data_IF_783045629901
#
_entry.id   IF_783045629901
#
_cell.length_a   1.000
_cell.length_b   1.000
_cell.length_c   1.000
_cell.angle_alpha   90.00
_cell.angle_beta   90.00
_cell.angle_gamma   90.00
#
_symmetry.space_group_name_H-M   'P 1'
#
loop_
_entity.id
_entity.type
_entity.pdbx_description
1 polymer ?
2 polymer ?
3 non-polymer ?
4 non-polymer ?
5 water ?
#
# COMPACT_ATOMS: atom_id res chain seq x y z
N UNK A 8 3.72 8.82 17.16
CA UNK A 8 4.39 7.86 18.04
C UNK A 8 4.07 6.41 17.65
N UNK A 9 2.78 6.13 17.42
CA UNK A 9 2.37 4.80 17.00
C UNK A 9 2.66 4.62 15.51
N UNK A 10 3.19 3.46 15.16
CA UNK A 10 3.56 3.16 13.78
C UNK A 10 2.43 2.42 13.09
N UNK A 11 2.02 2.90 11.93
CA UNK A 11 0.93 2.33 11.18
C UNK A 11 1.40 2.03 9.77
N UNK A 12 1.05 0.86 9.25
CA UNK A 12 1.49 0.44 7.92
C UNK A 12 0.63 1.13 6.85
N UNK A 13 1.27 1.82 5.90
CA UNK A 13 0.48 2.60 4.95
C UNK A 13 -0.12 1.74 3.83
N UNK A 14 0.13 0.43 3.82
CA UNK A 14 -0.52 -0.45 2.87
C UNK A 14 -1.78 -1.06 3.45
N UNK A 15 -1.66 -1.69 4.62
CA UNK A 15 -2.77 -2.41 5.23
C UNK A 15 -3.41 -1.69 6.41
N UNK A 16 -2.83 -0.58 6.88
CA UNK A 16 -3.31 0.21 8.02
C UNK A 16 -3.31 -0.59 9.32
N UNK A 17 -2.57 -1.72 9.37
CA UNK A 17 -2.39 -2.41 10.63
C UNK A 17 -1.36 -1.72 11.51
N UNK A 18 -1.42 -2.02 12.82
CA UNK A 18 -0.51 -1.42 13.78
C UNK A 18 0.38 -2.42 14.50
N UNK A 19 0.32 -3.71 14.16
CA UNK A 19 1.13 -4.69 14.84
C UNK A 19 2.53 -4.70 14.24
N UNK A 20 3.53 -4.57 15.11
CA UNK A 20 4.93 -4.58 14.70
C UNK A 20 5.67 -5.57 15.58
N UNK A 21 5.82 -6.80 15.09
CA UNK A 21 6.58 -7.83 15.79
C UNK A 21 7.92 -8.04 15.12
N UNK A 22 8.79 -8.81 15.79
CA UNK A 22 10.14 -9.03 15.28
C UNK A 22 10.13 -9.74 13.92
N UNK A 23 9.10 -10.52 13.65
CA UNK A 23 9.02 -11.21 12.37
C UNK A 23 8.55 -10.28 11.25
N UNK A 24 7.58 -9.41 11.54
CA UNK A 24 7.05 -8.46 10.56
C UNK A 24 7.00 -7.09 11.21
N UNK A 25 8.06 -6.32 11.03
CA UNK A 25 8.20 -5.03 11.67
C UNK A 25 7.64 -3.93 10.77
N UNK A 26 7.04 -2.92 11.39
CA UNK A 26 6.70 -1.69 10.68
C UNK A 26 7.93 -0.80 10.65
N UNK A 27 8.42 -0.50 9.46
CA UNK A 27 9.65 0.27 9.29
C UNK A 27 9.31 1.63 8.70
N UNK A 28 10.33 2.50 8.59
CA UNK A 28 10.11 3.87 8.14
C UNK A 28 11.20 4.29 7.16
N UNK A 29 10.79 4.88 6.03
CA UNK A 29 11.75 5.40 5.07
C UNK A 29 12.41 6.67 5.63
N UNK A 30 13.74 6.68 5.66
CA UNK A 30 14.44 7.78 6.28
C UNK A 30 14.56 9.02 5.39
N UNK A 31 13.98 9.02 4.19
CA UNK A 31 13.95 10.25 3.39
C UNK A 31 12.55 10.82 3.24
N UNK A 32 11.57 10.02 2.79
CA UNK A 32 10.21 10.52 2.59
C UNK A 32 9.31 10.30 3.80
N UNK A 33 9.65 9.36 4.68
CA UNK A 33 8.95 9.20 5.94
C UNK A 33 7.85 8.14 5.97
N UNK A 34 7.55 7.49 4.83
CA UNK A 34 6.46 6.53 4.84
C UNK A 34 6.81 5.33 5.71
N UNK A 35 5.79 4.72 6.30
CA UNK A 35 5.92 3.60 7.22
C UNK A 35 5.14 2.41 6.68
N UNK A 36 5.72 1.21 6.76
CA UNK A 36 5.15 0.02 6.12
C UNK A 36 5.63 -1.23 6.84
N UNK A 37 4.77 -2.25 6.87
CA UNK A 37 5.23 -3.59 7.25
C UNK A 37 6.30 -4.06 6.27
N UNK A 38 7.33 -4.70 6.80
CA UNK A 38 8.28 -5.42 5.95
C UNK A 38 7.55 -6.37 5.02
N UNK A 39 6.62 -7.15 5.58
CA UNK A 39 5.88 -8.14 4.81
C UNK A 39 4.91 -7.55 3.81
N UNK A 40 4.46 -6.32 4.05
CA UNK A 40 3.58 -5.69 3.06
C UNK A 40 4.36 -5.06 1.92
N UNK A 41 5.69 -5.05 1.97
CA UNK A 41 6.50 -4.38 0.95
C UNK A 41 7.57 -5.28 0.36
N UNK A 42 7.68 -6.52 0.83
CA UNK A 42 8.64 -7.44 0.26
C UNK A 42 10.06 -7.34 0.77
N UNK A 43 10.30 -6.67 1.89
CA UNK A 43 11.65 -6.53 2.43
C UNK A 43 11.81 -7.34 3.71
N UNK A 44 10.93 -8.31 3.94
CA UNK A 44 11.04 -9.16 5.11
C UNK A 44 12.17 -10.19 4.93
N UNK A 45 12.63 -10.74 6.05
CA UNK A 45 13.59 -11.82 6.08
C UNK A 45 14.87 -11.56 5.30
N UNK A 46 15.27 -10.30 5.16
CA UNK A 46 16.49 -9.93 4.46
C UNK A 46 17.60 -9.67 5.46
N UNK A 47 18.83 -9.82 4.99
CA UNK A 47 20.00 -9.59 5.85
C UNK A 47 20.17 -8.10 6.11
N UNK A 48 20.79 -7.79 7.25
CA UNK A 48 21.11 -6.40 7.58
C UNK A 48 22.16 -5.86 6.62
N UNK A 49 22.09 -4.55 6.37
CA UNK A 49 22.91 -3.92 5.34
C UNK A 49 24.39 -3.99 5.68
N UNK A 50 25.23 -3.72 4.68
CA UNK A 50 26.67 -3.66 4.89
C UNK A 50 27.05 -2.41 5.69
N UNK A 51 26.30 -1.32 5.47
CA UNK A 51 26.50 -0.10 6.24
C UNK A 51 26.18 -0.29 7.72
N UNK A 52 25.42 -1.34 8.07
CA UNK A 52 25.00 -1.53 9.45
C UNK A 52 26.15 -2.00 10.33
N UNK A 53 27.16 -2.65 9.75
CA UNK A 53 28.32 -3.09 10.54
C UNK A 53 29.04 -1.89 11.16
N UNK A 54 28.94 -0.72 10.53
CA UNK A 54 29.54 0.48 11.09
C UNK A 54 28.86 0.91 12.39
N UNK A 55 27.59 0.60 12.56
CA UNK A 55 26.88 1.02 13.75
C UNK A 55 26.98 -0.03 14.84
N UNK A 56 27.04 0.43 16.09
CA UNK A 56 26.78 -0.40 17.24
C UNK A 56 25.32 -0.33 17.67
N UNK A 57 24.51 0.51 17.02
CA UNK A 57 23.12 0.68 17.38
C UNK A 57 22.28 -0.51 16.88
N UNK A 58 21.08 -0.61 17.46
CA UNK A 58 20.16 -1.70 17.14
C UNK A 58 19.41 -1.52 15.84
N UNK A 59 19.42 -0.32 15.26
CA UNK A 59 18.69 -0.02 14.04
C UNK A 59 19.66 0.45 12.96
N UNK A 60 19.20 0.33 11.71
CA UNK A 60 19.93 0.73 10.52
C UNK A 60 19.03 1.58 9.65
N UNK A 61 19.59 2.50 8.87
CA UNK A 61 18.76 3.29 7.96
C UNK A 61 18.10 2.41 6.90
N UNK A 62 16.95 2.87 6.42
CA UNK A 62 16.22 2.19 5.36
C UNK A 62 15.55 3.22 4.47
N UNK A 63 15.50 2.92 3.18
CA UNK A 63 14.89 3.78 2.18
C UNK A 63 13.98 2.99 1.27
N UNK A 64 12.79 3.52 1.01
CA UNK A 64 11.87 2.89 0.08
C UNK A 64 12.43 2.94 -1.35
N UNK A 65 11.74 2.27 -2.28
CA UNK A 65 12.27 2.16 -3.64
C UNK A 65 12.20 3.47 -4.41
N UNK A 66 11.17 4.28 -4.18
CA UNK A 66 11.07 5.56 -4.87
C UNK A 66 12.24 6.47 -4.49
N UNK A 67 12.53 6.55 -3.18
CA UNK A 67 13.63 7.39 -2.73
C UNK A 67 14.98 6.86 -3.18
N UNK A 68 15.16 5.53 -3.19
CA UNK A 68 16.39 4.96 -3.75
C UNK A 68 16.65 5.50 -5.15
N UNK A 69 15.59 5.77 -5.92
CA UNK A 69 15.74 6.28 -7.28
C UNK A 69 15.58 7.79 -7.35
N UNK A 70 15.42 8.47 -6.22
CA UNK A 70 15.36 9.92 -6.23
C UNK A 70 14.13 10.51 -6.89
N UNK A 71 12.98 9.84 -6.79
CA UNK A 71 11.75 10.38 -7.33
C UNK A 71 10.67 10.40 -6.26
N UNK A 72 9.74 11.35 -6.39
CA UNK A 72 8.50 11.39 -5.64
C UNK A 72 7.39 11.15 -6.65
N UNK A 73 7.10 9.90 -6.98
CA UNK A 73 6.38 9.62 -8.22
C UNK A 73 4.87 9.82 -8.07
N UNK A 74 4.20 9.72 -9.20
CA UNK A 74 2.76 9.54 -9.22
C UNK A 74 2.46 8.09 -9.59
N UNK A 75 1.24 7.67 -9.28
CA UNK A 75 0.81 6.31 -9.49
C UNK A 75 0.10 6.20 -10.83
N UNK A 76 0.39 5.12 -11.56
CA UNK A 76 -0.30 4.86 -12.82
C UNK A 76 -1.78 4.58 -12.63
N UNK A 77 -2.21 4.25 -11.42
CA UNK A 77 -3.56 3.74 -11.20
C UNK A 77 -4.45 4.66 -10.35
N UNK A 78 -3.97 5.81 -9.91
CA UNK A 78 -4.76 6.68 -9.05
C UNK A 78 -4.08 8.04 -8.99
N UNK A 79 -4.78 9.06 -8.51
CA UNK A 79 -4.21 10.42 -8.45
C UNK A 79 -3.47 10.77 -7.16
N UNK A 80 -3.44 9.87 -6.19
CA UNK A 80 -2.82 10.20 -4.90
C UNK A 80 -1.30 10.19 -5.01
N UNK A 81 -0.66 11.08 -4.25
CA UNK A 81 0.79 11.23 -4.22
C UNK A 81 1.43 10.66 -2.96
N UNK A 82 0.63 10.32 -1.96
CA UNK A 82 1.12 9.79 -0.70
C UNK A 82 1.20 8.26 -0.76
N UNK A 83 1.71 7.66 0.31
CA UNK A 83 1.84 6.22 0.36
C UNK A 83 3.15 5.74 -0.23
N UNK A 84 3.24 4.42 -0.40
CA UNK A 84 4.50 3.80 -0.80
C UNK A 84 4.32 3.11 -2.14
N UNK A 85 5.39 3.15 -2.96
CA UNK A 85 5.35 2.84 -4.38
C UNK A 85 6.30 1.70 -4.73
N UNK A 86 6.00 1.05 -5.85
CA UNK A 86 6.90 0.11 -6.50
C UNK A 86 7.01 0.46 -7.98
N UNK A 87 8.20 0.26 -8.54
CA UNK A 87 8.43 0.57 -9.94
C UNK A 87 7.81 -0.48 -10.84
N UNK A 88 7.33 -0.04 -12.00
CA UNK A 88 6.81 -0.98 -12.99
C UNK A 88 7.90 -1.38 -13.97
N UNK A 89 7.60 -2.41 -14.75
CA UNK A 89 8.55 -2.88 -15.75
C UNK A 89 8.85 -1.83 -16.80
N UNK A 90 7.99 -0.84 -16.96
CA UNK A 90 8.18 0.21 -17.94
C UNK A 90 8.82 1.46 -17.35
N UNK A 91 9.30 1.38 -16.11
CA UNK A 91 9.89 2.55 -15.48
C UNK A 91 8.91 3.53 -14.89
N UNK A 92 7.64 3.16 -14.78
CA UNK A 92 6.68 4.00 -14.09
C UNK A 92 6.50 3.48 -12.67
N UNK A 93 5.45 3.95 -11.98
CA UNK A 93 5.29 3.66 -10.56
C UNK A 93 3.82 3.41 -10.25
N UNK A 94 3.57 2.50 -9.30
CA UNK A 94 2.24 2.23 -8.78
C UNK A 94 2.33 2.05 -7.26
N UNK A 95 1.28 2.48 -6.56
CA UNK A 95 1.14 2.10 -5.16
C UNK A 95 1.13 0.59 -5.02
N UNK A 96 1.76 0.09 -3.96
CA UNK A 96 1.56 -1.31 -3.57
C UNK A 96 0.07 -1.59 -3.40
N UNK A 97 -0.63 -0.68 -2.72
CA UNK A 97 -2.03 -0.95 -2.40
C UNK A 97 -2.87 -1.02 -3.68
N UNK A 98 -2.60 -0.14 -4.65
CA UNK A 98 -3.33 -0.20 -5.91
C UNK A 98 -3.04 -1.50 -6.66
N UNK A 99 -1.78 -1.92 -6.67
CA UNK A 99 -1.43 -3.17 -7.32
C UNK A 99 -2.13 -4.35 -6.67
N UNK A 100 -2.27 -4.34 -5.34
CA UNK A 100 -2.95 -5.45 -4.66
C UNK A 100 -4.43 -5.50 -5.03
N UNK A 101 -5.12 -4.36 -5.06
CA UNK A 101 -6.57 -4.37 -5.18
C UNK A 101 -7.08 -4.31 -6.63
N UNK A 102 -6.31 -3.81 -7.58
CA UNK A 102 -6.83 -3.69 -8.95
C UNK A 102 -6.75 -5.04 -9.63
N UNK A 103 -7.84 -5.54 -10.20
CA UNK A 103 -7.79 -6.83 -10.89
C UNK A 103 -6.86 -6.80 -12.10
N UNK A 104 -6.25 -7.93 -12.37
CA UNK A 104 -5.35 -8.02 -13.49
C UNK A 104 -3.96 -7.45 -13.25
N UNK A 105 -3.65 -7.00 -12.04
CA UNK A 105 -2.31 -6.52 -11.72
C UNK A 105 -1.71 -7.49 -10.72
N UNK A 106 -0.49 -7.93 -10.97
CA UNK A 106 0.13 -8.97 -10.18
C UNK A 106 1.58 -8.60 -9.94
N UNK A 107 2.15 -9.16 -8.89
CA UNK A 107 3.56 -8.94 -8.58
C UNK A 107 4.44 -9.99 -9.26
N UNK A 108 5.62 -9.54 -9.71
CA UNK A 108 6.53 -10.44 -10.40
C UNK A 108 6.92 -11.64 -9.57
N UNK A 109 7.49 -11.40 -8.39
CA UNK A 109 7.68 -12.45 -7.40
C UNK A 109 7.07 -11.99 -6.10
N UNK A 110 6.38 -12.91 -5.40
CA UNK A 110 5.59 -12.53 -4.25
C UNK A 110 6.48 -12.19 -3.05
N UNK A 111 7.68 -12.77 -2.99
CA UNK A 111 8.52 -12.60 -1.81
C UNK A 111 9.06 -11.17 -1.70
N UNK A 112 9.56 -10.61 -2.81
CA UNK A 112 10.06 -9.25 -2.85
C UNK A 112 9.04 -8.25 -3.41
N UNK A 113 7.94 -8.73 -4.00
CA UNK A 113 6.91 -7.90 -4.60
C UNK A 113 7.52 -6.92 -5.61
N UNK A 114 8.28 -7.48 -6.57
CA UNK A 114 9.07 -6.64 -7.48
C UNK A 114 9.46 -7.40 -8.73
N UNK A 115 9.30 -6.81 -9.93
CA UNK A 115 8.62 -5.54 -10.22
C UNK A 115 7.12 -5.74 -10.44
N UNK A 116 6.44 -4.70 -10.90
CA UNK A 116 5.03 -4.79 -11.29
C UNK A 116 4.95 -4.66 -12.80
N UNK A 117 4.23 -5.59 -13.44
CA UNK A 117 4.05 -5.57 -14.88
C UNK A 117 2.61 -5.16 -15.18
N UNK A 118 2.43 -4.03 -15.86
CA UNK A 118 1.12 -3.53 -16.26
C UNK A 118 0.86 -3.86 -17.71
N UNK A 119 -0.36 -4.30 -18.02
CA UNK A 119 -0.70 -4.81 -19.34
C UNK A 119 -1.52 -3.78 -20.11
N UNK A 120 -1.72 -4.07 -21.40
CA UNK A 120 -2.63 -3.29 -22.22
C UNK A 120 -4.03 -3.32 -21.65
N UNK A 121 -4.44 -4.46 -21.07
CA UNK A 121 -5.75 -4.51 -20.42
C UNK A 121 -5.84 -3.54 -19.26
N UNK A 122 -4.77 -3.41 -18.46
CA UNK A 122 -4.83 -2.46 -17.36
C UNK A 122 -5.02 -1.05 -17.89
N UNK A 123 -4.27 -0.70 -18.94
CA UNK A 123 -4.31 0.67 -19.45
C UNK A 123 -5.63 0.98 -20.14
N UNK A 124 -6.30 -0.03 -20.71
CA UNK A 124 -7.59 0.20 -21.35
C UNK A 124 -8.65 0.61 -20.35
N UNK A 125 -8.45 0.35 -19.07
CA UNK A 125 -9.41 0.74 -18.05
C UNK A 125 -9.20 2.18 -17.57
N UNK A 126 -8.19 2.89 -18.09
CA UNK A 126 -7.91 4.24 -17.62
C UNK A 126 -9.10 5.14 -17.87
N UNK A 127 -9.49 5.86 -16.82
CA UNK A 127 -10.62 6.78 -16.92
C UNK A 127 -11.99 6.15 -17.16
N UNK A 128 -12.06 4.82 -17.38
CA UNK A 128 -13.30 4.14 -17.75
C UNK A 128 -14.42 4.26 -16.72
N UNK A 129 -14.08 4.46 -15.46
CA UNK A 129 -15.09 4.65 -14.42
C UNK A 129 -14.78 5.95 -13.71
N UNK A 130 -15.81 6.60 -13.20
CA UNK A 130 -15.63 7.79 -12.40
C UNK A 130 -15.50 7.40 -10.94
N UNK A 131 -14.47 7.91 -10.27
CA UNK A 131 -14.29 7.60 -8.86
C UNK A 131 -15.32 8.38 -8.06
N UNK A 132 -16.16 7.68 -7.30
CA UNK A 132 -17.21 8.34 -6.54
C UNK A 132 -16.72 8.96 -5.24
N UNK A 133 -15.45 8.76 -4.86
CA UNK A 133 -14.95 9.31 -3.60
C UNK A 133 -13.89 10.37 -3.78
N UNK A 134 -13.45 10.67 -5.01
CA UNK A 134 -12.48 11.74 -5.20
C UNK A 134 -13.01 13.03 -4.59
N UNK A 135 -12.19 13.67 -3.77
CA UNK A 135 -12.54 15.01 -3.29
C UNK A 135 -12.27 16.07 -4.34
N UNK A 136 -11.28 15.86 -5.21
CA UNK A 136 -11.00 16.81 -6.27
C UNK A 136 -11.50 16.17 -7.57
N UNK A 137 -12.68 16.62 -8.02
CA UNK A 137 -13.29 16.02 -9.21
C UNK A 137 -12.41 16.12 -10.46
N UNK A 138 -11.42 17.02 -10.48
CA UNK A 138 -10.49 17.08 -11.60
C UNK A 138 -9.76 15.77 -11.82
N UNK A 139 -9.79 14.87 -10.85
CA UNK A 139 -9.06 13.62 -10.97
C UNK A 139 -9.97 12.42 -10.92
N UNK A 140 -11.29 12.62 -10.82
CA UNK A 140 -12.20 11.49 -10.63
C UNK A 140 -12.13 10.50 -11.78
N UNK A 141 -11.63 10.91 -12.94
CA UNK A 141 -11.53 10.00 -14.09
C UNK A 141 -10.09 9.76 -14.52
N UNK A 142 -9.13 10.00 -13.63
CA UNK A 142 -7.78 9.50 -13.86
C UNK A 142 -7.68 8.08 -13.31
N UNK A 143 -6.59 7.40 -13.69
CA UNK A 143 -6.30 6.10 -13.10
C UNK A 143 -7.40 5.08 -13.32
N UNK A 144 -7.47 4.11 -12.40
CA UNK A 144 -8.34 2.96 -12.51
C UNK A 144 -9.11 2.83 -11.20
N UNK A 145 -10.43 2.65 -11.30
CA UNK A 145 -11.29 2.39 -10.16
C UNK A 145 -11.52 0.91 -9.95
N UNK A 146 -11.72 0.52 -8.70
CA UNK A 146 -12.26 -0.78 -8.36
C UNK A 146 -13.72 -0.56 -8.00
N UNK A 147 -14.45 -1.65 -7.79
CA UNK A 147 -15.84 -1.53 -7.39
C UNK A 147 -16.07 -2.18 -6.04
N UNK A 148 -17.17 -1.79 -5.41
CA UNK A 148 -17.69 -2.53 -4.25
C UNK A 148 -17.84 -4.00 -4.61
N UNK A 149 -17.45 -4.87 -3.68
CA UNK A 149 -17.55 -6.31 -3.91
C UNK A 149 -18.80 -6.95 -3.33
N UNK A 150 -19.79 -6.16 -2.90
CA UNK A 150 -21.02 -6.71 -2.32
C UNK A 150 -22.01 -7.00 -3.44
N UNK A 151 -22.38 -8.28 -3.60
CA UNK A 151 -23.27 -8.67 -4.68
C UNK A 151 -22.95 -8.04 -6.02
N UNK A 152 -23.93 -7.34 -6.60
CA UNK A 152 -23.79 -6.70 -7.90
C UNK A 152 -23.66 -5.17 -7.79
N UNK A 153 -23.23 -4.66 -6.64
CA UNK A 153 -23.12 -3.22 -6.44
C UNK A 153 -22.10 -2.61 -7.38
N UNK A 154 -22.53 -1.59 -8.12
CA UNK A 154 -21.64 -0.94 -9.09
C UNK A 154 -21.24 0.45 -8.59
N UNK A 155 -20.68 0.50 -7.39
CA UNK A 155 -20.11 1.73 -6.85
C UNK A 155 -18.60 1.68 -7.07
N UNK A 156 -18.03 2.74 -7.65
CA UNK A 156 -16.64 2.73 -8.10
C UNK A 156 -15.80 3.77 -7.36
N UNK A 157 -14.53 3.43 -7.13
CA UNK A 157 -13.61 4.34 -6.49
C UNK A 157 -12.17 3.91 -6.72
N UNK A 158 -11.28 4.89 -6.71
CA UNK A 158 -9.84 4.64 -6.66
C UNK A 158 -9.47 3.85 -5.40
N UNK A 159 -8.46 2.98 -5.52
CA UNK A 159 -8.09 2.17 -4.36
C UNK A 159 -7.65 3.05 -3.18
N UNK A 160 -6.89 4.12 -3.46
CA UNK A 160 -6.41 4.98 -2.39
C UNK A 160 -7.48 5.90 -1.84
N UNK A 161 -8.49 6.25 -2.66
CA UNK A 161 -9.63 6.99 -2.11
C UNK A 161 -10.45 6.09 -1.19
N UNK A 162 -10.63 4.82 -1.58
CA UNK A 162 -11.32 3.85 -0.72
C UNK A 162 -10.51 3.58 0.56
N UNK A 163 -9.19 3.49 0.44
CA UNK A 163 -8.36 3.32 1.64
C UNK A 163 -8.62 4.42 2.66
N UNK A 164 -8.72 5.67 2.19
CA UNK A 164 -8.89 6.82 3.06
C UNK A 164 -10.19 6.72 3.84
N UNK A 165 -11.25 6.21 3.21
CA UNK A 165 -12.54 6.06 3.85
C UNK A 165 -12.66 4.76 4.63
N UNK A 166 -11.56 4.01 4.78
CA UNK A 166 -11.60 2.78 5.54
C UNK A 166 -12.38 1.65 4.91
N UNK A 167 -12.36 1.56 3.58
CA UNK A 167 -13.18 0.59 2.86
C UNK A 167 -12.39 -0.63 2.36
N UNK A 168 -11.07 -0.66 2.51
CA UNK A 168 -10.29 -1.80 2.00
C UNK A 168 -10.18 -2.87 3.07
N UNK A 169 -10.44 -4.12 2.67
CA UNK A 169 -10.39 -5.26 3.57
C UNK A 169 -9.50 -6.35 2.97
N UNK A 170 -8.93 -7.16 3.85
CA UNK A 170 -8.12 -8.29 3.43
C UNK A 170 -8.61 -9.49 4.21
N UNK A 171 -8.96 -10.56 3.51
CA UNK A 171 -9.36 -11.77 4.21
C UNK A 171 -8.16 -12.40 4.93
N UNK A 172 -8.44 -13.08 6.04
CA UNK A 172 -7.38 -13.78 6.75
C UNK A 172 -6.91 -14.99 5.95
N UNK A 173 -5.66 -15.40 6.17
CA UNK A 173 -5.08 -16.49 5.40
C UNK A 173 -5.88 -17.78 5.55
N UNK A 174 -6.39 -18.04 6.76
CA UNK A 174 -7.14 -19.28 7.00
C UNK A 174 -8.42 -19.35 6.17
N UNK A 175 -8.98 -18.21 5.74
CA UNK A 175 -10.23 -18.21 5.00
C UNK A 175 -10.11 -18.79 3.58
N UNK A 176 -8.88 -18.94 3.05
CA UNK A 176 -8.60 -19.65 1.80
C UNK A 176 -9.33 -19.04 0.61
N UNK A 177 -9.47 -17.72 0.60
CA UNK A 177 -10.10 -17.03 -0.52
C UNK A 177 -9.00 -16.65 -1.53
N UNK A 178 -9.15 -17.11 -2.78
CA UNK A 178 -8.08 -16.97 -3.76
C UNK A 178 -7.66 -15.52 -3.94
N UNK A 179 -8.61 -14.60 -4.06
CA UNK A 179 -8.28 -13.18 -4.05
C UNK A 179 -8.69 -12.59 -2.70
N UNK A 180 -7.78 -12.43 -1.74
CA UNK A 180 -8.19 -12.01 -0.40
C UNK A 180 -8.37 -10.53 -0.23
N UNK A 181 -8.09 -9.70 -1.25
CA UNK A 181 -8.28 -8.26 -1.13
C UNK A 181 -9.64 -7.90 -1.72
N UNK A 182 -10.47 -7.22 -0.92
CA UNK A 182 -11.79 -6.82 -1.38
C UNK A 182 -12.15 -5.47 -0.75
N UNK A 183 -13.13 -4.80 -1.34
CA UNK A 183 -13.60 -3.51 -0.87
C UNK A 183 -15.13 -3.47 -0.92
N UNK A 184 -15.71 -2.70 0.00
CA UNK A 184 -17.14 -2.42 0.05
C UNK A 184 -17.34 -0.93 0.06
N UNK A 185 -18.38 -0.46 -0.63
CA UNK A 185 -18.73 0.95 -0.52
C UNK A 185 -19.28 1.22 0.88
N UNK A 186 -19.51 2.50 1.19
CA UNK A 186 -19.97 2.85 2.52
C UNK A 186 -21.32 2.23 2.82
N UNK A 187 -22.15 2.05 1.78
CA UNK A 187 -23.48 1.49 1.99
C UNK A 187 -23.40 0.04 2.45
N UNK A 188 -22.34 -0.66 2.08
CA UNK A 188 -22.23 -2.09 2.34
C UNK A 188 -21.10 -2.44 3.27
N UNK A 189 -20.39 -1.46 3.80
CA UNK A 189 -19.20 -1.74 4.58
C UNK A 189 -19.55 -2.21 5.98
N UNK A 190 -18.58 -2.87 6.60
CA UNK A 190 -18.66 -3.18 8.03
C UNK A 190 -18.32 -1.92 8.83
N UNK A 191 -19.29 -1.43 9.62
CA UNK A 191 -19.11 -0.16 10.30
C UNK A 191 -17.95 -0.20 11.28
N UNK A 192 -17.82 -1.28 12.08
CA UNK A 192 -16.69 -1.37 13.01
C UNK A 192 -15.35 -1.34 12.26
N UNK A 193 -15.25 -2.05 11.13
CA UNK A 193 -13.99 -2.08 10.41
C UNK A 193 -13.63 -0.71 9.86
N UNK A 194 -14.62 -0.02 9.27
CA UNK A 194 -14.37 1.34 8.79
C UNK A 194 -13.83 2.22 9.88
N UNK A 195 -14.35 2.06 11.11
CA UNK A 195 -13.98 2.96 12.19
C UNK A 195 -12.49 2.84 12.52
N UNK A 196 -12.00 1.61 12.76
CA UNK A 196 -10.60 1.56 13.17
C UNK A 196 -9.67 1.82 11.98
N UNK A 197 -10.11 1.51 10.75
CA UNK A 197 -9.26 1.83 9.59
C UNK A 197 -9.17 3.33 9.38
N UNK A 198 -10.29 4.04 9.47
CA UNK A 198 -10.27 5.49 9.39
C UNK A 198 -9.43 6.10 10.51
N UNK A 199 -9.52 5.54 11.72
CA UNK A 199 -8.72 6.04 12.83
C UNK A 199 -7.22 5.87 12.56
N UNK A 200 -6.81 4.69 12.12
CA UNK A 200 -5.41 4.47 11.79
C UNK A 200 -4.97 5.28 10.57
N UNK A 201 -5.86 5.51 9.60
CA UNK A 201 -5.49 6.36 8.48
C UNK A 201 -5.18 7.77 8.94
N UNK A 202 -6.01 8.31 9.84
CA UNK A 202 -5.81 9.68 10.30
C UNK A 202 -4.55 9.80 11.15
N UNK A 203 -4.17 8.73 11.87
CA UNK A 203 -2.92 8.76 12.60
C UNK A 203 -1.72 8.64 11.68
N UNK A 204 -1.87 7.91 10.57
CA UNK A 204 -0.82 7.84 9.56
C UNK A 204 -0.57 9.20 8.94
N UNK A 205 -1.63 9.98 8.74
CA UNK A 205 -1.48 11.31 8.15
C UNK A 205 -0.79 12.27 9.10
N UNK A 206 -1.11 12.18 10.39
CA UNK A 206 -0.49 13.08 11.37
C UNK A 206 0.97 12.74 11.61
N UNK A 207 1.33 11.45 11.52
CA UNK A 207 2.71 11.05 11.79
C UNK A 207 3.64 11.44 10.64
N UNK A 208 3.19 11.25 9.40
CA UNK A 208 4.05 11.56 8.25
C UNK A 208 4.13 13.07 8.02
N UNK A 209 3.00 13.70 7.66
CA UNK A 209 2.94 15.13 7.37
C UNK A 209 3.98 15.56 6.34
N UNK B 1 13.70 4.06 9.85
CA UNK B 1 14.77 3.10 10.01
C UNK B 1 14.22 1.68 10.15
N UNK B 2 15.14 0.71 10.25
CA UNK B 2 14.80 -0.70 10.27
C UNK B 2 15.66 -1.39 11.33
N UNK B 3 15.02 -2.04 12.31
CA UNK B 3 15.77 -2.72 13.35
C UNK B 3 16.57 -3.87 12.75
N UNK B 4 17.88 -3.88 13.02
CA UNK B 4 18.73 -4.97 12.56
C UNK B 4 18.23 -6.30 13.10
N UNK B 5 18.35 -7.35 12.29
CA UNK B 5 17.91 -8.67 12.72
C UNK B 5 18.82 -9.25 13.80
N UNK B 6 20.04 -8.73 13.93
CA UNK B 6 20.88 -9.09 15.06
C UNK B 6 20.29 -8.60 16.38
N UNK B 7 19.43 -7.58 16.34
CA UNK B 7 18.79 -7.03 17.53
C UNK B 7 17.37 -7.56 17.72
N UNK B 8 16.98 -8.60 16.98
CA UNK B 8 15.64 -9.18 17.06
C UNK B 8 15.73 -10.58 17.66
N UNK B 9 14.83 -10.88 18.58
CA UNK B 9 14.78 -12.19 19.20
C UNK B 9 13.94 -13.17 18.35
X LIG C 1 -21.73 -1.41 -2.37
X LIG D 1 -2.28 4.42 -6.71
X LIG E 1 -10.68 9.02 -6.38
X LIG F 1 0.85 -3.74 6.47
X LIG G 1 10.89 7.00 0.73
X LIG H 1 -9.91 -7.71 -5.19
X LIG I 1 -4.02 -7.17 -8.11
#
# INVERSE_FOLDING_TARGET
>A
SSSQRMEHILICCVCLGDNSEDADEIIQCDNCGVTVHEGCYGVDGESDSIMSSASENSTEPWFCDACKNGVSPSCELCPSQDGIFKETDAGRWVHVVCALYVPGVAFGDIDKLRPVTLTEMNYSKYGAKECSLCEDTRFARTGVCISCDAGMCRSFFHVTCAQREGLLSEAAAEEDIADPFFAYCKQHADRFDRKWKRKNYLALQSYCKVS
>B
ARTKQTARKSTGGKAPRKQLATKAA
>C hetero
1 ZN ZN
>D hetero
1 ZN ZN
>E hetero
1 ZN ZN
>F hetero
1 ZN ZN
>G hetero
1 ZN ZN
>H hetero
1 CA CA
>I hetero
1 CA CA
#
